data_IF_876904650088
#
_entry.id   IF_876904650088
#
_cell.length_a   1.000
_cell.length_b   1.000
_cell.length_c   1.000
_cell.angle_alpha   90.00
_cell.angle_beta   90.00
_cell.angle_gamma   90.00
#
_symmetry.space_group_name_H-M   'P 1'
#
loop_
_entity.id
_entity.type
_entity.pdbx_description
1 polymer ?
#
# COMPACT_ATOMS: atom_id res chain seq x y z
N UNK A 1 22.66 7.33 71.28
CA UNK A 1 22.13 6.20 71.01
C UNK A 1 20.93 6.55 69.76
N UNK A 2 21.33 5.78 68.46
CA UNK A 2 20.62 6.62 67.23
C UNK A 2 19.44 6.67 67.27
N UNK A 3 18.20 7.46 66.92
CA UNK A 3 16.62 7.01 67.02
C UNK A 3 16.17 6.61 65.33
N UNK A 4 15.37 5.73 66.36
CA UNK A 4 15.11 4.63 64.68
C UNK A 4 14.23 5.40 63.66
N UNK A 5 14.57 5.59 62.11
CA UNK A 5 13.86 5.85 61.51
C UNK A 5 12.63 5.60 60.99
N UNK A 6 11.68 5.94 60.96
CA UNK A 6 10.47 5.44 61.09
C UNK A 6 9.05 5.73 60.03
N UNK A 7 9.61 6.54 59.05
CA UNK A 7 8.74 6.76 57.79
C UNK A 7 9.65 6.07 56.14
N UNK A 8 9.31 4.94 56.07
CA UNK A 8 9.33 4.56 54.80
C UNK A 8 8.41 5.52 53.90
N UNK A 9 8.34 6.22 53.15
CA UNK A 9 7.53 6.82 52.49
C UNK A 9 7.75 5.97 51.12
N UNK A 10 6.55 4.96 51.22
CA UNK A 10 5.89 4.45 49.90
C UNK A 10 4.96 4.61 48.85
N UNK A 11 5.60 5.65 47.73
CA UNK A 11 4.83 6.41 47.11
C UNK A 11 4.04 4.76 46.47
N UNK A 12 2.69 5.16 46.88
CA UNK A 12 1.71 4.30 46.24
C UNK A 12 1.58 4.73 44.80
N UNK A 13 1.62 3.46 43.82
CA UNK A 13 1.52 4.16 42.33
C UNK A 13 0.51 4.65 42.17
N UNK A 14 -0.20 5.83 42.12
CA UNK A 14 -1.47 6.42 41.54
C UNK A 14 -2.37 6.13 40.16
N UNK A 15 -2.45 5.14 39.86
CA UNK A 15 -3.43 4.54 39.01
C UNK A 15 -3.99 5.80 38.34
N UNK A 16 -4.62 6.67 38.48
CA UNK A 16 -5.27 7.35 38.16
C UNK A 16 -4.11 8.63 37.66
N UNK A 17 -3.26 9.04 38.18
CA UNK A 17 -2.15 9.82 37.62
C UNK A 17 -1.42 9.23 36.30
N UNK A 18 -0.93 7.93 36.27
CA UNK A 18 -0.73 7.56 35.44
C UNK A 18 -1.40 7.20 34.14
N UNK A 19 -2.88 6.58 34.69
CA UNK A 19 -3.97 6.63 33.29
C UNK A 19 -3.57 8.35 32.69
N UNK A 20 -3.80 9.58 33.24
CA UNK A 20 -4.23 10.56 32.81
C UNK A 20 -2.78 10.68 31.80
N UNK A 21 -1.54 10.52 32.49
CA UNK A 21 -0.81 10.60 31.72
C UNK A 21 -0.40 9.94 30.60
N UNK A 22 -0.70 8.43 30.46
CA UNK A 22 -0.60 7.53 29.55
C UNK A 22 -2.13 8.11 28.44
N UNK A 23 -2.87 8.87 28.76
CA UNK A 23 -3.89 9.48 27.58
C UNK A 23 -3.43 10.96 27.49
N UNK A 24 -2.70 11.54 28.38
CA UNK A 24 -2.22 13.04 27.61
C UNK A 24 -0.67 12.64 26.44
N UNK A 25 -0.34 11.65 26.79
CA UNK A 25 0.55 11.21 25.73
C UNK A 25 0.16 10.88 24.67
N UNK A 26 -0.89 9.84 24.36
CA UNK A 26 -1.21 9.75 23.51
C UNK A 26 -1.76 10.42 22.28
N UNK A 27 -2.86 11.26 23.41
CA UNK A 27 -3.09 12.56 22.50
C UNK A 27 -2.38 13.59 22.35
N UNK A 28 -1.05 13.94 23.08
CA UNK A 28 0.23 14.31 22.40
C UNK A 28 0.64 14.07 20.92
N UNK A 29 0.87 12.90 21.17
CA UNK A 29 1.54 11.83 19.32
C UNK A 29 0.54 12.33 18.45
N UNK A 30 -1.11 11.90 18.51
CA UNK A 30 -1.98 12.08 17.77
C UNK A 30 -2.02 13.84 17.08
N UNK A 31 -1.73 14.19 18.43
CA UNK A 31 -2.11 15.78 18.00
C UNK A 31 -0.32 15.77 17.12
N UNK A 32 0.52 15.80 17.02
CA UNK A 32 1.51 16.07 16.50
C UNK A 32 1.85 14.98 15.08
N UNK A 33 1.02 14.42 15.30
CA UNK A 33 0.81 13.35 14.37
C UNK A 33 -0.18 13.74 13.06
N UNK A 34 -1.42 15.15 13.20
CA UNK A 34 -2.78 15.04 12.90
C UNK A 34 -2.89 14.79 11.36
N UNK A 35 -2.05 14.90 10.11
CA UNK A 35 -2.22 14.65 9.37
C UNK A 35 -2.37 12.95 8.82
N UNK A 36 -1.27 12.39 9.46
CA UNK A 36 -0.82 11.03 9.35
C UNK A 36 -2.39 10.19 9.93
N UNK A 37 -3.03 10.64 10.92
CA UNK A 37 -4.06 10.13 11.63
C UNK A 37 -5.15 10.42 10.71
N UNK A 38 -5.09 11.68 10.14
CA UNK A 38 -7.00 12.03 9.53
C UNK A 38 -6.85 10.70 7.83
N UNK A 39 -5.59 10.68 7.57
CA UNK A 39 -5.22 9.77 6.74
C UNK A 39 -5.89 8.38 6.64
N UNK A 40 -4.99 8.04 7.91
CA UNK A 40 -5.54 6.46 8.31
C UNK A 40 -6.95 6.40 8.69
N UNK A 41 -7.68 7.32 9.31
CA UNK A 41 -9.17 7.52 9.85
C UNK A 41 -9.96 7.44 8.41
N UNK A 42 -9.30 8.16 6.70
CA UNK A 42 -10.00 7.89 5.73
C UNK A 42 -10.12 7.31 5.34
N UNK A 43 -8.56 6.12 5.47
CA UNK A 43 -8.56 4.84 5.21
C UNK A 43 -9.03 3.57 5.72
N UNK A 44 -9.39 3.72 6.62
CA UNK A 44 -10.30 3.07 8.01
C UNK A 44 -11.69 3.47 7.59
N UNK A 45 -12.09 4.12 6.90
CA UNK A 45 -13.25 4.46 6.70
C UNK A 45 -13.59 3.80 5.24
N UNK A 46 -13.08 3.81 4.52
CA UNK A 46 -13.12 3.38 3.10
C UNK A 46 -13.22 1.73 3.17
N UNK A 47 -12.55 1.65 4.12
CA UNK A 47 -12.42 -0.01 4.38
C UNK A 47 -13.40 -0.67 5.05
N UNK A 48 -13.99 0.28 6.03
CA UNK A 48 -15.63 -0.12 6.79
C UNK A 48 -16.54 0.26 5.70
N UNK A 49 -16.41 1.00 4.93
CA UNK A 49 -17.79 1.29 3.80
C UNK A 49 -17.69 -0.29 2.65
N UNK A 50 -16.70 -0.54 2.91
CA UNK A 50 -16.56 -2.23 2.28
C UNK A 50 -16.78 -3.08 2.65
N UNK A 51 -17.18 -3.53 4.30
CA UNK A 51 -17.63 -4.10 4.82
C UNK A 51 -16.31 -5.47 5.41
N UNK A 52 -15.01 -4.72 4.82
CA UNK A 52 -13.55 -5.72 5.34
C UNK A 52 -13.41 -5.38 6.42
N UNK A 53 -13.47 -4.36 7.24
CA UNK A 53 -13.29 -4.12 8.66
C UNK A 53 -14.04 -5.23 9.49
N UNK A 54 -15.56 -5.57 9.16
CA UNK A 54 -16.11 -6.49 10.00
C UNK A 54 -15.84 -7.84 9.74
N UNK A 55 -16.12 -8.05 7.78
CA UNK A 55 -14.78 -9.43 7.71
C UNK A 55 -13.68 -9.98 8.62
N UNK A 56 -12.82 -8.36 8.95
CA UNK A 56 -11.91 -9.34 9.14
C UNK A 56 -11.62 -9.07 11.21
N UNK A 57 -12.96 -8.10 11.92
CA UNK A 57 -13.26 -8.46 13.28
C UNK A 57 -13.80 -9.59 13.52
N UNK A 58 -14.11 -10.41 12.39
CA UNK A 58 -14.82 -11.89 12.64
C UNK A 58 -13.89 -12.88 12.12
N UNK A 59 -13.26 -12.28 11.53
CA UNK A 59 -11.84 -13.19 11.20
C UNK A 59 -10.94 -13.21 12.71
N UNK A 60 -10.64 -12.48 13.51
CA UNK A 60 -10.21 -12.22 14.58
C UNK A 60 -11.10 -12.59 15.95
N UNK A 61 -12.42 -12.60 15.62
CA UNK A 61 -13.30 -13.75 16.66
C UNK A 61 -13.18 -15.24 16.48
N UNK A 62 -13.02 -15.65 15.20
CA UNK A 62 -12.84 -17.18 15.31
C UNK A 62 -10.99 -17.62 15.63
N UNK A 63 -10.59 -16.57 16.28
CA UNK A 63 -8.47 -17.07 16.23
C UNK A 63 -8.53 -18.45 16.53
N UNK A 64 -9.09 -19.56 17.07
CA UNK A 64 -8.62 -20.62 17.16
C UNK A 64 -9.02 -21.69 15.91
N UNK A 65 -9.61 -21.77 15.43
CA UNK A 65 -9.52 -22.83 14.23
C UNK A 65 -9.25 -22.60 12.87
N UNK A 66 -9.33 -21.34 12.68
CA UNK A 66 -8.99 -20.78 11.02
C UNK A 66 -7.12 -20.46 10.85
N UNK A 67 -6.78 -19.71 11.72
CA UNK A 67 -5.53 -19.62 11.95
C UNK A 67 -4.57 -20.57 11.80
N UNK A 68 -4.82 -22.14 12.52
CA UNK A 68 -3.91 -23.12 12.61
C UNK A 68 -3.91 -24.16 11.22
N UNK A 69 -4.96 -23.37 10.30
CA UNK A 69 -5.10 -24.72 8.96
C UNK A 69 -4.49 -23.46 7.78
N UNK A 70 -4.53 -21.91 8.70
CA UNK A 70 -3.90 -21.03 7.63
C UNK A 70 -2.22 -21.18 7.11
N UNK A 71 -1.65 -21.55 8.48
CA UNK A 71 -0.02 -21.44 9.09
C UNK A 71 -0.01 -22.80 8.08
N UNK A 72 -1.08 -23.97 7.99
CA UNK A 72 0.18 -25.22 7.65
C UNK A 72 -0.27 -25.28 6.37
N UNK A 73 -1.08 -24.31 5.43
CA UNK A 73 -0.84 -24.05 3.93
C UNK A 73 0.15 -22.79 3.39
N UNK A 74 0.53 -22.24 4.47
CA UNK A 74 1.90 -20.78 4.36
C UNK A 74 2.87 -21.43 3.95
N UNK A 75 3.08 -22.58 4.29
CA UNK A 75 4.13 -23.57 3.95
C UNK A 75 4.36 -24.67 2.65
N UNK A 76 3.24 -23.96 2.16
CA UNK A 76 3.50 -24.69 0.47
C UNK A 76 4.11 -24.33 -0.18
N UNK A 77 4.85 -24.96 -1.03
CA UNK A 77 6.05 -23.80 -2.15
C UNK A 77 5.29 -23.17 -2.56
N UNK A 78 3.85 -23.02 -3.44
CA UNK A 78 3.22 -22.11 -4.15
C UNK A 78 3.14 -20.86 -3.28
N UNK A 79 2.61 -21.16 -1.71
CA UNK A 79 2.34 -19.70 -0.76
C UNK A 79 3.58 -19.09 -0.90
N UNK A 80 4.69 -19.80 -0.32
CA UNK A 80 5.81 -19.82 -0.72
C UNK A 80 6.42 -18.34 -2.07
N UNK A 81 6.07 -18.92 -3.14
CA UNK A 81 6.51 -18.56 -4.29
C UNK A 81 5.54 -16.76 -4.55
N UNK A 82 4.56 -17.07 -4.37
CA UNK A 82 3.91 -15.91 -4.09
C UNK A 82 3.80 -14.50 -2.75
N UNK A 83 4.48 -15.08 -2.01
CA UNK A 83 4.64 -14.22 -0.64
C UNK A 83 6.24 -13.66 -1.15
N UNK A 84 7.33 -14.29 -1.80
CA UNK A 84 8.48 -14.00 -1.98
C UNK A 84 8.17 -12.47 -3.45
N UNK A 85 7.37 -13.15 -4.36
CA UNK A 85 7.13 -12.83 -5.65
C UNK A 85 6.38 -11.13 -5.13
N UNK A 86 5.46 -11.05 -4.43
CA UNK A 86 4.92 -9.94 -3.90
C UNK A 86 5.81 -9.16 -2.74
N UNK A 87 6.76 -9.58 -2.16
CA UNK A 87 7.74 -9.03 -1.37
C UNK A 87 8.88 -8.50 -2.66
N UNK A 88 9.29 -8.94 -3.79
CA UNK A 88 10.13 -8.33 -4.50
C UNK A 88 9.48 -6.88 -5.19
N UNK A 89 7.80 -7.47 -5.40
CA UNK A 89 7.38 -6.17 -6.06
C UNK A 89 6.90 -5.21 -4.93
N UNK A 90 7.09 -5.03 -3.82
CA UNK A 90 6.80 -4.41 -2.63
C UNK A 90 8.40 -3.45 -2.51
N UNK A 91 9.78 -4.36 -3.00
CA UNK A 91 10.60 -4.17 -2.78
C UNK A 91 10.90 -2.98 -3.76
N UNK A 92 10.71 -3.48 -5.16
CA UNK A 92 10.70 -2.57 -6.42
C UNK A 92 10.07 -1.35 -6.00
N UNK A 93 8.62 -1.13 -5.86
CA UNK A 93 8.13 -0.15 -5.57
C UNK A 93 8.28 0.90 -4.70
N UNK A 94 8.59 0.30 -3.37
CA UNK A 94 9.87 1.35 -2.73
C UNK A 94 10.69 1.64 -2.98
N UNK A 95 11.55 1.51 -4.27
CA UNK A 95 12.39 2.10 -4.87
C UNK A 95 12.23 3.25 -5.73
N UNK A 96 11.40 3.10 -5.96
CA UNK A 96 10.49 4.83 -6.83
C UNK A 96 10.08 5.33 -6.52
N UNK A 97 10.47 6.74 -7.20
CA UNK A 97 10.33 7.90 -6.85
C UNK A 97 8.74 8.39 -6.29
N UNK A 98 7.44 8.42 -5.49
CA UNK A 98 6.25 8.38 -5.14
C UNK A 98 5.90 9.52 -6.68
N UNK A 99 6.20 10.55 -6.84
CA UNK A 99 5.30 11.83 -7.75
C UNK A 99 5.67 10.48 -9.18
N UNK A 100 6.85 9.70 -9.45
CA UNK A 100 6.27 9.31 -10.49
C UNK A 100 5.27 8.04 -10.58
N UNK A 101 5.57 7.24 -9.44
CA UNK A 101 4.46 5.93 -9.46
C UNK A 101 2.84 6.33 -9.60
N UNK A 102 2.71 7.86 -8.53
CA UNK A 102 1.43 8.54 -8.94
C UNK A 102 0.93 8.99 -10.51
N UNK A 103 2.02 9.52 -11.22
CA UNK A 103 1.80 9.72 -12.62
C UNK A 103 1.41 8.45 -12.89
N UNK A 104 2.18 7.20 -13.00
CA UNK A 104 1.80 6.16 -14.18
C UNK A 104 0.42 5.56 -13.10
N UNK A 105 0.26 5.42 -12.54
CA UNK A 105 -1.14 5.13 -11.91
C UNK A 105 -2.50 6.02 -12.02
N UNK A 106 -2.03 7.36 -12.53
CA UNK A 106 -3.22 8.31 -12.89
C UNK A 106 -3.03 8.07 -14.36
N UNK A 107 -1.80 7.25 -14.72
CA UNK A 107 -2.22 7.42 -16.52
C UNK A 107 -3.21 6.12 -16.60
N UNK A 108 -2.71 5.10 -15.96
CA UNK A 108 -3.83 3.45 -16.02
C UNK A 108 -5.07 4.38 -15.97
N UNK A 109 -5.57 4.84 -15.04
CA UNK A 109 -6.65 5.00 -14.50
C UNK A 109 -7.30 5.81 -15.24
N UNK A 110 -6.58 6.70 -16.07
CA UNK A 110 -7.18 7.34 -16.72
C UNK A 110 -7.31 6.75 -18.42
N UNK A 111 -6.61 5.66 -18.43
CA UNK A 111 -6.81 4.75 -20.17
C UNK A 111 -7.77 4.23 -19.63
N UNK A 112 -7.87 3.47 -18.77
CA UNK A 112 -8.62 1.87 -18.34
C UNK A 112 -10.72 3.55 -18.34
N UNK A 113 -10.31 4.53 -17.92
CA UNK A 113 -11.38 4.99 -17.97
C UNK A 113 -11.65 5.46 -19.62
N UNK A 114 -10.68 6.15 -20.33
CA UNK A 114 -10.77 5.93 -21.58
C UNK A 114 -11.56 4.87 -22.24
N UNK A 115 -10.96 3.90 -21.86
CA UNK A 115 -11.33 2.33 -22.14
C UNK A 115 -12.69 2.41 -22.59
N UNK A 116 -13.58 2.30 -21.15
CA UNK A 116 -15.24 2.11 -21.19
C UNK A 116 -15.81 3.28 -21.36
N UNK A 117 -15.53 4.50 -22.08
CA UNK A 117 -16.02 5.48 -22.45
C UNK A 117 -15.41 5.19 -24.29
N UNK A 118 -14.67 4.77 -24.76
CA UNK A 118 -14.91 4.64 -26.10
C UNK A 118 -15.31 2.98 -26.16
N UNK A 119 -15.61 2.12 -25.74
CA UNK A 119 -16.38 1.19 -25.93
C UNK A 119 -17.18 0.64 -25.65
N UNK A 120 -18.23 1.36 -26.13
CA UNK A 120 -19.64 1.68 -26.22
C UNK A 120 -20.03 2.30 -27.35
N UNK A 121 -18.96 3.15 -28.27
CA UNK A 121 -19.39 3.40 -29.66
C UNK A 121 -18.62 2.06 -30.88
N UNK A 122 -19.80 1.24 -30.99
CA UNK A 122 -19.10 0.32 -32.10
C UNK A 122 -18.76 1.27 -33.46
N UNK A 123 -19.05 2.37 -33.63
CA UNK A 123 -18.36 3.08 -34.91
C UNK A 123 -17.17 2.64 -34.96
N UNK A 124 -16.77 1.95 -36.69
CA UNK A 124 -16.15 1.81 -37.36
C UNK A 124 -15.34 3.08 -37.51
N UNK A 125 -13.91 3.16 -37.04
CA UNK A 125 -12.95 4.49 -36.89
C UNK A 125 -12.50 3.92 -38.56
N UNK A 126 -12.95 5.20 -38.88
CA UNK A 126 -12.38 5.32 -40.72
C UNK A 126 -10.37 5.36 -40.69
N UNK A 127 -10.13 4.62 -41.40
CA UNK A 127 -8.74 4.90 -41.53
C UNK A 127 -7.98 5.97 -41.37
N UNK A 128 -8.73 6.96 -41.81
CA UNK A 128 -8.07 8.53 -41.80
C UNK A 128 -8.40 9.24 -40.21
N UNK A 129 -9.15 8.54 -39.86
CA UNK A 129 -9.51 8.92 -37.87
C UNK A 129 -8.00 8.35 -37.50
N UNK A 130 -7.99 7.30 -37.35
CA UNK A 130 -7.38 6.28 -37.57
C UNK A 130 -5.57 7.27 -37.13
N UNK A 131 -5.16 7.56 -38.46
CA UNK A 131 -4.00 7.87 -38.96
C UNK A 131 -3.90 9.36 -37.81
N UNK A 132 -4.90 10.12 -37.81
CA UNK A 132 -4.99 11.12 -37.10
C UNK A 132 -4.58 10.82 -35.49
N UNK A 133 -5.32 9.74 -34.93
CA UNK A 133 -4.78 9.62 -33.48
C UNK A 133 -3.36 9.26 -33.42
N UNK A 134 -3.35 8.02 -34.11
CA UNK A 134 -1.48 7.76 -34.45
C UNK A 134 -0.49 8.84 -34.37
N UNK A 135 -0.69 10.11 -34.58
CA UNK A 135 -0.01 11.43 -34.96
C UNK A 135 -0.77 12.09 -33.61
N UNK A 136 -1.18 11.88 -32.53
CA UNK A 136 -1.84 12.65 -31.61
C UNK A 136 -0.68 12.77 -30.71
N UNK A 137 -0.40 14.16 -29.77
CA UNK A 137 0.44 14.17 -28.59
C UNK A 137 0.68 13.36 -27.19
N UNK A 138 -0.36 12.84 -27.63
CA UNK A 138 -0.30 11.74 -26.36
C UNK A 138 -0.55 10.00 -26.86
N UNK A 139 -0.55 9.52 -28.19
CA UNK A 139 -0.08 8.66 -28.44
C UNK A 139 1.32 8.53 -28.88
N UNK A 140 1.93 9.64 -28.94
CA UNK A 140 3.51 9.70 -29.25
C UNK A 140 4.02 9.82 -27.89
N UNK A 141 3.57 10.38 -27.02
CA UNK A 141 4.26 10.12 -25.96
C UNK A 141 4.36 8.97 -24.90
N UNK A 142 3.12 8.12 -25.34
CA UNK A 142 3.04 6.76 -24.85
C UNK A 142 3.96 5.90 -25.68
N UNK A 143 4.22 5.78 -26.66
CA UNK A 143 4.78 5.01 -27.71
C UNK A 143 6.62 5.71 -27.24
N UNK A 144 6.81 6.75 -27.25
CA UNK A 144 8.20 7.13 -26.93
C UNK A 144 8.77 6.67 -25.42
N UNK A 145 7.62 6.38 -24.56
CA UNK A 145 8.21 6.38 -23.14
C UNK A 145 7.82 4.37 -23.05
N UNK A 146 7.23 3.92 -24.00
CA UNK A 146 7.04 2.33 -24.55
C UNK A 146 8.29 1.97 -24.69
N UNK A 147 8.86 2.54 -25.76
CA UNK A 147 10.20 2.27 -26.43
C UNK A 147 11.45 2.24 -25.63
N UNK A 148 11.29 3.67 -25.11
CA UNK A 148 12.34 3.87 -23.84
C UNK A 148 12.56 2.73 -22.33
N UNK A 149 11.20 2.52 -22.38
CA UNK A 149 11.11 1.15 -21.21
C UNK A 149 11.46 -0.29 -21.90
N UNK A 150 11.18 -0.54 -23.13
CA UNK A 150 11.74 -1.63 -23.59
C UNK A 150 13.36 -1.91 -23.82
N UNK A 151 14.05 -0.56 -24.28
CA UNK A 151 15.56 -0.28 -24.27
C UNK A 151 15.88 -0.78 -22.77
N UNK A 152 15.60 0.04 -21.99
CA UNK A 152 16.03 -0.36 -20.72
C UNK A 152 16.03 -1.74 -19.87
N UNK A 153 15.16 -2.18 -20.36
CA UNK A 153 14.74 -3.61 -20.12
C UNK A 153 15.60 -4.59 -20.83
N UNK A 154 15.87 -4.32 -21.47
CA UNK A 154 16.93 -4.89 -23.26
C UNK A 154 18.52 -5.04 -23.02
N UNK A 155 18.61 -3.78 -21.78
CA UNK A 155 20.13 -3.57 -21.16
C UNK A 155 20.47 -4.32 -20.19
N UNK A 156 19.40 -4.69 -19.30
CA UNK A 156 19.25 -5.57 -18.52
C UNK A 156 19.07 -7.18 -18.51
N UNK A 157 18.65 -7.44 -19.28
CA UNK A 157 18.29 -8.74 -19.94
C UNK A 157 20.17 -8.76 -20.31
N UNK A 158 20.50 -8.38 -21.62
CA UNK A 158 21.80 -8.39 -22.04
C UNK A 158 22.73 -8.56 -21.41
N UNK A 159 23.23 -7.57 -20.25
CA UNK A 159 23.49 -7.87 -19.13
C UNK A 159 23.98 -9.08 -17.66
N UNK A 160 22.47 -9.30 -18.01
CA UNK A 160 22.54 -11.06 -17.12
C UNK A 160 22.44 -12.03 -18.04
N UNK A 161 22.71 -12.03 -19.07
CA UNK A 161 23.01 -13.02 -19.82
C UNK A 161 24.35 -12.90 -20.49
N UNK A 162 25.22 -11.94 -20.01
CA UNK A 162 26.88 -11.97 -19.88
C UNK A 162 27.76 -12.39 -18.73
N UNK A 163 26.63 -12.64 -17.70
CA UNK A 163 27.18 -13.20 -16.35
C UNK A 163 26.97 -14.46 -16.32
N UNK A 164 26.53 -15.45 -17.14
CA UNK A 164 26.05 -16.47 -17.46
C UNK A 164 26.70 -17.22 -18.25
#
# INVERSE_FOLDING_TARGET
MAKAIRQINKTIPNYAEEQNQAVADIVKELAENREAVLAAIGVLKGLNDLTILEAANSLLEQRTEVAAIAIGQINQPAVHNIIKSAMGLFGFLSTMNPNELETMLQGVSHGIKRLSETGHQGEKQSLWKMRKRLRSPEIRAAMTTMVDFMEGMGEVFLENNKKH
#
